data_IF_245858645033
#
_entry.id   IF_245858645033
#
_cell.length_a   1.000
_cell.length_b   1.000
_cell.length_c   1.000
_cell.angle_alpha   90.00
_cell.angle_beta   90.00
_cell.angle_gamma   90.00
#
_symmetry.space_group_name_H-M   'P 1'
#
loop_
_entity.id
_entity.type
_entity.pdbx_description
1 polymer ?
#
# COMPACT_ATOMS: atom_id res chain seq x y z
N UNK A 1 25.29 -57.18 67.55
CA UNK A 1 23.11 -57.10 66.79
C UNK A 1 22.96 -55.42 66.71
N UNK A 2 23.48 -55.07 65.34
CA UNK A 2 22.60 -53.36 65.17
C UNK A 2 21.89 -53.26 64.18
N UNK A 3 20.68 -53.11 64.16
CA UNK A 3 19.21 -52.96 63.39
C UNK A 3 19.63 -52.04 62.06
N UNK A 4 19.62 -52.04 61.08
CA UNK A 4 20.09 -51.10 60.18
C UNK A 4 18.26 -50.21 59.90
N UNK A 5 17.98 -49.18 60.25
CA UNK A 5 16.65 -48.62 59.78
C UNK A 5 16.70 -48.15 58.39
N UNK A 6 15.94 -48.07 57.83
CA UNK A 6 16.21 -47.61 55.83
C UNK A 6 15.06 -46.86 55.98
N UNK A 7 15.64 -45.30 56.06
CA UNK A 7 14.09 -44.58 55.79
C UNK A 7 14.38 -44.29 54.24
N UNK A 8 13.08 -44.64 53.55
CA UNK A 8 12.54 -44.30 52.71
C UNK A 8 11.70 -42.64 52.43
N UNK A 9 12.69 -41.92 51.54
CA UNK A 9 11.93 -40.60 51.64
C UNK A 9 10.87 -40.48 50.11
N UNK A 10 9.57 -39.83 51.13
CA UNK A 10 9.00 -39.86 49.10
C UNK A 10 9.14 -38.46 49.15
N UNK A 11 9.87 -38.78 47.68
CA UNK A 11 9.81 -37.24 46.76
C UNK A 11 8.10 -36.93 46.52
N UNK A 12 7.49 -36.50 46.97
CA UNK A 12 6.38 -35.43 46.37
C UNK A 12 6.81 -34.29 45.30
N UNK A 13 6.63 -35.07 44.20
CA UNK A 13 6.37 -34.12 42.90
C UNK A 13 5.00 -33.14 43.09
N UNK A 14 5.61 -31.76 43.42
CA UNK A 14 4.65 -31.08 42.55
C UNK A 14 4.64 -30.74 41.43
N UNK A 15 3.33 -31.23 40.70
CA UNK A 15 3.37 -30.43 39.22
C UNK A 15 2.73 -29.21 39.48
N UNK A 16 3.51 -28.14 39.57
CA UNK A 16 3.18 -26.87 39.52
C UNK A 16 2.39 -26.79 38.30
N UNK A 17 1.39 -26.49 38.25
CA UNK A 17 0.52 -25.71 37.35
C UNK A 17 0.79 -24.39 36.48
N UNK A 18 1.40 -24.31 35.56
CA UNK A 18 1.96 -22.76 34.83
C UNK A 18 0.82 -22.50 34.21
N UNK A 19 -0.24 -21.73 35.12
CA UNK A 19 -1.81 -20.74 34.95
C UNK A 19 -0.99 -19.82 33.67
N UNK A 20 -1.58 -20.16 32.72
CA UNK A 20 -0.75 -19.22 31.69
C UNK A 20 -1.72 -17.75 31.81
N UNK A 21 -1.66 -17.30 32.31
CA UNK A 21 -2.21 -15.78 33.12
C UNK A 21 -2.81 -15.30 31.18
N UNK A 22 -3.72 -15.36 30.87
CA UNK A 22 -4.31 -14.49 30.16
C UNK A 22 -4.02 -12.71 30.28
N UNK A 23 -2.88 -11.97 29.42
CA UNK A 23 -2.76 -10.68 29.50
C UNK A 23 -3.77 -9.83 30.05
N UNK A 24 -3.74 -8.98 30.88
CA UNK A 24 -4.68 -8.16 30.98
C UNK A 24 -5.33 -7.66 29.55
N UNK A 25 -6.66 -7.05 29.40
CA UNK A 25 -6.67 -6.18 28.12
C UNK A 25 -6.25 -4.77 28.18
N UNK A 26 -5.56 -4.36 27.36
CA UNK A 26 -4.76 -3.25 26.88
C UNK A 26 -5.75 -2.32 27.64
N UNK A 27 -5.21 -0.62 28.12
CA UNK A 27 -6.13 0.37 28.70
C UNK A 27 -6.86 0.89 27.60
N UNK A 28 -8.05 1.70 27.72
CA UNK A 28 -9.45 1.94 26.88
C UNK A 28 -8.44 3.22 26.19
N UNK A 29 -8.94 2.85 25.23
CA UNK A 29 -8.48 4.03 23.95
C UNK A 29 -6.68 3.49 23.27
N UNK A 30 -6.29 2.55 23.63
CA UNK A 30 -5.42 1.93 23.07
C UNK A 30 -5.66 1.23 21.58
N UNK A 31 -4.92 1.72 20.49
CA UNK A 31 -5.44 1.06 19.17
C UNK A 31 -5.23 -0.79 19.24
N UNK A 32 -6.21 -1.37 18.96
CA UNK A 32 -6.27 -2.92 18.59
C UNK A 32 -7.16 -2.93 16.93
N UNK A 33 -7.19 -4.33 16.70
CA UNK A 33 -7.30 -4.76 15.47
C UNK A 33 -8.91 -5.37 16.03
N UNK A 34 -9.87 -4.76 15.05
CA UNK A 34 -11.37 -5.25 14.38
C UNK A 34 -11.33 -6.02 13.29
N UNK A 35 -11.93 -7.55 13.11
CA UNK A 35 -11.72 -8.17 11.83
C UNK A 35 -13.12 -7.63 11.10
N UNK A 36 -12.87 -7.12 9.98
CA UNK A 36 -14.56 -6.34 9.14
C UNK A 36 -14.67 -7.56 8.05
N UNK A 37 -14.01 -8.23 7.61
CA UNK A 37 -14.31 -9.09 7.04
C UNK A 37 -13.17 -10.17 6.48
N UNK A 38 -13.81 -11.02 5.47
CA UNK A 38 -12.89 -12.15 4.99
C UNK A 38 -12.86 -12.16 3.33
N UNK A 39 -11.97 -11.92 2.71
CA UNK A 39 -12.11 -11.98 1.06
C UNK A 39 -11.16 -12.96 0.74
N UNK A 40 -11.27 -13.19 -0.38
CA UNK A 40 -10.12 -14.29 -1.52
C UNK A 40 -9.11 -12.54 -2.55
N UNK A 41 -8.31 -13.01 -1.33
CA UNK A 41 -6.77 -12.68 -1.95
C UNK A 41 -7.04 -11.27 -1.67
N UNK A 42 -7.15 -10.65 -0.94
CA UNK A 42 -7.79 -8.89 -0.73
C UNK A 42 -5.98 -8.09 -1.21
N UNK A 43 -6.29 -7.16 -1.62
CA UNK A 43 -4.80 -6.55 -1.88
C UNK A 43 -4.95 -4.93 -1.73
N UNK A 44 -6.31 -4.77 -1.66
CA UNK A 44 -6.23 -2.73 -1.30
C UNK A 44 -7.72 -3.01 -0.52
N UNK A 45 -8.22 -1.74 0.04
CA UNK A 45 -9.63 -0.96 0.66
C UNK A 45 -9.41 0.56 0.33
N UNK A 46 -10.66 0.83 -0.33
CA UNK A 46 -10.79 2.10 -0.81
C UNK A 46 -12.52 2.42 0.31
N UNK A 47 -12.54 3.78 0.00
CA UNK A 47 -14.15 4.01 0.42
C UNK A 47 -14.32 5.19 -0.86
N UNK A 48 -15.22 5.67 -1.35
CA UNK A 48 -15.98 6.50 -2.53
C UNK A 48 -15.92 8.32 -1.57
N UNK A 49 -15.37 9.16 -1.67
CA UNK A 49 -14.88 10.59 -1.18
C UNK A 49 -16.87 10.67 -0.53
N UNK A 50 -16.59 10.75 0.92
CA UNK A 50 -17.61 11.15 1.78
C UNK A 50 -19.19 10.16 2.12
N UNK A 51 -18.09 8.79 1.24
CA UNK A 51 -19.26 7.86 1.43
C UNK A 51 -18.90 6.98 2.78
N UNK A 52 -19.56 6.88 3.64
CA UNK A 52 -19.08 6.43 5.58
C UNK A 52 -19.73 4.95 5.58
N UNK A 53 -20.79 4.74 4.17
CA UNK A 53 -21.54 3.30 4.45
C UNK A 53 -20.88 2.17 3.99
N UNK A 54 -20.01 2.44 2.66
CA UNK A 54 -19.05 1.73 2.09
C UNK A 54 -18.03 1.58 2.27
N UNK A 55 -17.34 0.51 2.37
CA UNK A 55 -16.09 0.05 1.89
C UNK A 55 -15.67 -1.32 0.34
N UNK A 56 -14.93 -0.51 -0.06
CA UNK A 56 -14.46 -1.39 -1.50
C UNK A 56 -13.13 -2.25 -1.21
N UNK A 57 -13.40 -3.65 -1.21
CA UNK A 57 -12.51 -4.74 -1.07
C UNK A 57 -11.71 -4.95 -2.36
N UNK A 58 -10.70 -4.83 -2.78
CA UNK A 58 -10.10 -5.00 -4.52
C UNK A 58 -9.49 -6.22 -3.70
N UNK A 59 -10.04 -7.78 -4.65
CA UNK A 59 -9.43 -9.14 -4.64
C UNK A 59 -8.45 -9.00 -5.86
N UNK A 60 -7.45 -9.83 -5.37
CA UNK A 60 -6.17 -10.18 -6.86
C UNK A 60 -6.82 -11.07 -7.40
N UNK A 61 -7.77 -11.21 -7.68
CA UNK A 61 -8.18 -12.02 -8.65
C UNK A 61 -9.32 -11.52 -9.78
N UNK A 62 -9.26 -10.05 -9.55
CA UNK A 62 -10.16 -9.26 -10.60
C UNK A 62 -11.41 -8.43 -10.07
N UNK A 63 -11.63 -9.12 -8.67
CA UNK A 63 -12.92 -8.95 -8.23
C UNK A 63 -12.86 -7.75 -7.50
N UNK A 64 -13.70 -7.20 -7.24
CA UNK A 64 -14.13 -5.77 -6.11
C UNK A 64 -15.31 -6.00 -5.49
N UNK A 65 -15.30 -5.95 -4.03
CA UNK A 65 -16.21 -6.20 -3.23
C UNK A 65 -16.62 -5.38 -2.79
N UNK A 66 -18.23 -5.18 -2.41
CA UNK A 66 -18.18 -4.01 -1.33
C UNK A 66 -18.54 -4.63 -0.06
N UNK A 67 -18.45 -4.03 1.22
CA UNK A 67 -18.88 -4.04 2.55
C UNK A 67 -19.84 -3.23 3.09
N UNK A 68 -20.83 -2.99 3.14
CA UNK A 68 -22.16 -2.61 4.00
C UNK A 68 -22.23 -2.50 5.38
N UNK A 69 -21.46 -1.98 5.77
CA UNK A 69 -21.10 -1.90 7.39
C UNK A 69 -20.33 -2.80 7.81
N UNK A 70 -20.65 -4.45 8.25
CA UNK A 70 -20.67 -5.51 8.76
C UNK A 70 -21.07 -6.36 7.67
N UNK A 71 -21.30 -6.27 6.17
CA UNK A 71 -22.00 -7.39 5.57
C UNK A 71 -20.87 -7.31 4.01
N UNK A 72 -21.09 -8.57 3.63
CA UNK A 72 -19.91 -8.17 2.43
C UNK A 72 -20.95 -8.67 1.74
N UNK A 73 -21.33 -7.75 -0.02
CA UNK A 73 -22.50 -7.78 -0.51
C UNK A 73 -22.10 -9.15 -1.29
N UNK A 74 -23.36 -10.03 -2.20
CA UNK A 74 -22.99 -10.85 -2.43
C UNK A 74 -22.41 -11.42 -3.54
N UNK A 75 -22.77 -10.06 -4.64
CA UNK A 75 -21.95 -9.70 -5.53
C UNK A 75 -20.93 -8.89 -5.73
N UNK A 76 -19.85 -8.67 -6.27
CA UNK A 76 -18.94 -8.00 -6.75
C UNK A 76 -19.54 -7.06 -7.71
N UNK A 77 -18.99 -5.91 -7.23
CA UNK A 77 -19.04 -4.46 -7.68
C UNK A 77 -18.89 -3.98 -9.09
N UNK A 78 -17.54 -5.12 -9.04
CA UNK A 78 -16.43 -5.07 -10.38
C UNK A 78 -16.37 -6.74 -10.87
N UNK A 79 -16.45 -7.24 -12.02
CA UNK A 79 -16.18 -8.32 -12.30
C UNK A 79 -15.13 -8.76 -13.58
N UNK A 80 -13.92 -8.53 -13.41
CA UNK A 80 -12.60 -8.95 -14.12
C UNK A 80 -12.22 -10.02 -14.26
N UNK A 81 -12.68 -10.68 -13.10
CA UNK A 81 -11.83 -12.48 -13.20
C UNK A 81 -12.01 -13.21 -14.71
N UNK A 82 -10.90 -13.84 -15.24
CA UNK A 82 -10.76 -14.48 -16.12
C UNK A 82 -10.13 -13.62 -17.65
N UNK A 83 -10.55 -12.07 -16.99
CA UNK A 83 -9.76 -10.98 -17.96
C UNK A 83 -8.59 -10.10 -18.30
N UNK A 84 -7.86 -10.61 -16.68
CA UNK A 84 -6.68 -9.91 -16.17
C UNK A 84 -5.65 -11.28 -16.43
N UNK A 85 -4.77 -10.93 -15.90
CA UNK A 85 -3.28 -12.13 -15.10
C UNK A 85 -3.72 -12.01 -13.89
N UNK A 86 -3.37 -12.79 -13.15
CA UNK A 86 -3.16 -12.48 -11.84
C UNK A 86 -2.42 -13.54 -11.36
N UNK A 87 -1.34 -13.64 -9.84
CA UNK A 87 -0.39 -14.05 -9.46
C UNK A 87 0.63 -13.22 -8.90
N UNK A 88 1.42 -14.14 -7.95
CA UNK A 88 2.80 -13.08 -7.37
C UNK A 88 2.36 -11.36 -7.33
N UNK A 89 2.76 -10.70 -7.73
CA UNK A 89 2.34 -9.56 -7.99
C UNK A 89 1.49 -9.08 -9.41
N UNK A 90 1.02 -9.68 -10.12
CA UNK A 90 -0.03 -9.42 -10.78
C UNK A 90 -1.41 -9.73 -10.36
N UNK A 91 -2.18 -8.68 -10.96
CA UNK A 91 -3.66 -8.72 -10.60
C UNK A 91 -4.26 -7.80 -11.09
N UNK A 92 -5.53 -7.70 -10.36
CA UNK A 92 -6.45 -5.92 -10.01
C UNK A 92 -6.02 -5.74 -8.75
N UNK A 93 -5.10 -4.65 -8.71
CA UNK A 93 -4.22 -3.96 -7.79
C UNK A 93 -4.77 -2.89 -7.03
N UNK A 94 -5.56 -2.23 -7.53
CA UNK A 94 -6.12 -0.65 -6.91
C UNK A 94 -7.31 -0.54 -7.52
N UNK A 95 -8.29 0.60 -6.74
CA UNK A 95 -9.08 1.02 -7.30
C UNK A 95 -9.16 2.88 -6.65
N UNK A 96 -9.27 3.50 -7.27
CA UNK A 96 -9.77 4.79 -6.96
C UNK A 96 -11.09 5.41 -7.62
N UNK A 97 -11.93 6.27 -6.91
CA UNK A 97 -12.51 7.02 -7.09
C UNK A 97 -12.56 8.47 -7.49
N UNK A 98 -13.13 8.89 -8.27
CA UNK A 98 -12.85 10.83 -8.66
C UNK A 98 -13.43 11.15 -7.78
N UNK A 99 -12.78 12.21 -7.36
CA UNK A 99 -13.14 12.93 -6.32
C UNK A 99 -14.61 13.71 -6.87
N UNK A 100 -15.50 13.12 -7.83
CA UNK A 100 -16.66 13.84 -8.00
C UNK A 100 -17.56 12.48 -8.04
N UNK A 101 -17.29 11.31 -7.75
CA UNK A 101 -17.80 10.30 -7.78
C UNK A 101 -19.65 10.37 -7.21
N UNK A 102 -19.57 11.34 -6.63
CA UNK A 102 -21.47 11.41 -5.74
C UNK A 102 -22.29 11.82 -7.41
N UNK A 103 -21.64 12.43 -8.10
CA UNK A 103 -22.43 12.87 -9.15
C UNK A 103 -21.98 12.71 -10.71
N UNK A 104 -20.65 12.17 -10.63
CA UNK A 104 -20.42 11.25 -11.97
C UNK A 104 -20.30 10.21 -12.26
N UNK A 105 -20.09 9.00 -10.99
CA UNK A 105 -20.32 7.83 -11.11
C UNK A 105 -18.73 7.14 -11.54
N UNK A 106 -17.93 8.06 -11.96
CA UNK A 106 -16.49 7.56 -12.63
C UNK A 106 -15.67 7.06 -11.23
N UNK A 107 -15.16 6.32 -11.47
CA UNK A 107 -14.15 5.41 -10.99
C UNK A 107 -12.77 4.46 -11.71
N UNK A 108 -11.65 4.35 -11.22
CA UNK A 108 -10.78 3.87 -11.60
C UNK A 108 -10.38 2.82 -11.48
N UNK A 109 -9.55 1.83 -12.38
CA UNK A 109 -8.60 0.38 -11.32
C UNK A 109 -8.00 0.36 -12.41
N UNK A 110 -6.66 -0.47 -11.31
CA UNK A 110 -5.08 -0.46 -11.85
C UNK A 110 -5.35 -2.23 -12.15
N UNK A 111 -4.47 -2.68 -13.35
CA UNK A 111 -4.42 -4.35 -13.24
C UNK A 111 -3.33 -5.03 -14.60
N UNK A 112 -3.00 -5.92 -14.16
CA UNK A 112 -1.75 -6.41 -15.33
C UNK A 112 -2.93 -7.19 -16.47
N UNK A 113 -3.01 -6.94 -17.65
CA UNK A 113 -3.79 -7.66 -18.78
C UNK A 113 -3.17 -8.92 -18.64
N UNK A 114 -3.77 -10.47 -19.38
CA UNK A 114 -3.47 -11.39 -19.85
C UNK A 114 -1.72 -11.38 -20.27
N UNK A 115 -1.20 -10.20 -21.50
CA UNK A 115 -0.24 -10.22 -21.77
C UNK A 115 0.68 -9.92 -20.50
N UNK A 116 0.36 -9.36 -19.20
CA UNK A 116 1.20 -8.33 -17.59
C UNK A 116 1.26 -7.05 -17.91
N UNK A 117 0.84 -6.54 -19.56
CA UNK A 117 1.35 -4.86 -19.67
C UNK A 117 0.04 -4.45 -18.00
N UNK A 118 0.73 -3.60 -17.70
CA UNK A 118 -0.19 -2.10 -16.98
C UNK A 118 -1.50 -1.73 -17.42
N UNK A 119 -2.77 -1.50 -16.90
CA UNK A 119 -3.80 -0.90 -17.76
C UNK A 119 -4.61 -0.23 -16.46
N UNK A 120 -5.10 0.86 -17.23
CA UNK A 120 -5.82 1.64 -16.46
C UNK A 120 -6.78 2.21 -16.86
N UNK A 121 -7.94 1.74 -16.66
CA UNK A 121 -9.15 1.50 -16.57
C UNK A 121 -10.39 1.86 -16.05
N UNK A 122 -10.92 2.63 -16.43
CA UNK A 122 -12.39 3.82 -16.47
C UNK A 122 -13.02 3.30 -16.41
N UNK A 123 -14.19 3.34 -15.61
CA UNK A 123 -15.92 2.70 -15.67
C UNK A 123 -16.63 3.77 -14.78
N UNK A 124 -17.75 3.53 -15.25
CA UNK A 124 -18.86 4.57 -14.15
C UNK A 124 -19.88 3.00 -13.31
N UNK A 125 -20.01 3.85 -12.12
CA UNK A 125 -21.06 2.75 -11.25
C UNK A 125 -22.54 3.20 -12.46
N UNK A 126 -23.34 1.78 -12.16
CA UNK A 126 -23.90 1.31 -12.63
C UNK A 126 -25.51 2.32 -12.10
N UNK A 127 -26.82 2.33 -12.45
CA UNK A 127 -27.82 3.01 -11.57
C UNK A 127 -27.93 1.69 -10.23
N UNK A 128 -27.65 0.97 -10.51
CA UNK A 128 -27.47 -0.11 -8.85
C UNK A 128 -25.83 0.55 -8.70
N UNK A 129 -25.50 1.56 -6.99
CA UNK A 129 -24.98 1.96 -6.87
C UNK A 129 -23.92 0.91 -6.21
N UNK A 130 -24.16 -0.27 -6.37
CA UNK A 130 -23.27 -1.42 -5.78
C UNK A 130 -22.82 -2.11 -7.13
N UNK A 131 -23.17 -1.95 -8.14
CA UNK A 131 -22.10 -2.47 -9.15
C UNK A 131 -22.00 -1.72 -10.42
N UNK A 132 -20.77 -1.97 -10.65
CA UNK A 132 -20.18 -1.10 -12.23
C UNK A 132 -21.11 -1.60 -13.58
N UNK A 133 -20.71 -0.47 -14.14
CA UNK A 133 -21.46 -0.53 -15.85
C UNK A 133 -20.07 -0.76 -16.39
N UNK A 134 -20.01 -2.24 -16.83
CA UNK A 134 -18.74 -2.80 -17.34
C UNK A 134 -18.54 -2.48 -19.01
N UNK A 135 -19.61 -2.21 -19.17
CA UNK A 135 -19.90 -1.79 -21.25
C UNK A 135 -19.09 -0.38 -20.99
N UNK A 136 -18.87 0.41 -19.59
CA UNK A 136 -18.87 1.71 -20.01
C UNK A 136 -17.33 1.88 -19.71
N UNK A 137 -16.48 0.58 -19.49
CA UNK A 137 -15.25 0.36 -20.03
C UNK A 137 -14.04 1.61 -20.87
N UNK A 138 -13.46 2.26 -20.33
CA UNK A 138 -12.34 3.17 -21.02
C UNK A 138 -11.17 3.09 -20.82
N UNK A 139 -10.39 2.71 -21.48
CA UNK A 139 -8.90 2.08 -21.45
C UNK A 139 -8.09 3.83 -21.51
N UNK A 140 -7.42 4.55 -20.57
CA UNK A 140 -7.06 5.63 -19.56
C UNK A 140 -5.58 5.27 -20.06
N UNK A 141 -4.81 4.21 -19.57
CA UNK A 141 -3.26 4.41 -19.90
C UNK A 141 -3.23 2.73 -20.47
N UNK A 142 -2.25 2.69 -21.22
CA UNK A 142 -1.41 0.97 -21.16
C UNK A 142 -0.25 1.51 -21.16
N UNK A 143 0.80 0.66 -20.01
CA UNK A 143 2.10 0.69 -20.08
C UNK A 143 2.62 -0.95 -20.54
N UNK A 144 3.41 -1.34 -21.06
CA UNK A 144 4.02 -2.40 -21.44
C UNK A 144 5.03 -3.03 -20.67
N UNK A 145 5.02 -4.04 -20.18
CA UNK A 145 5.46 -4.72 -19.00
C UNK A 145 5.96 -5.89 -19.38
N UNK A 146 7.17 -5.85 -20.37
CA UNK A 146 7.51 -7.38 -20.97
C UNK A 146 8.65 -8.11 -20.08
N UNK A 147 8.53 -9.23 -19.98
CA UNK A 147 9.68 -10.44 -19.88
C UNK A 147 9.61 -10.41 -18.04
N UNK A 148 9.21 -9.54 -17.59
CA UNK A 148 8.81 -9.86 -16.10
C UNK A 148 7.62 -10.00 -15.73
N UNK A 149 7.29 -10.95 -14.39
CA UNK A 149 5.58 -10.79 -13.71
C UNK A 149 6.15 -9.77 -12.63
N UNK A 150 6.60 -9.31 -11.94
CA UNK A 150 6.91 -8.73 -10.68
C UNK A 150 7.81 -7.09 -11.73
N UNK A 151 7.03 -6.44 -10.14
CA UNK A 151 7.94 -5.10 -9.96
C UNK A 151 6.39 -4.41 -10.71
N UNK A 152 5.21 -4.27 -10.83
CA UNK A 152 4.23 -4.19 -11.26
C UNK A 152 3.39 -2.93 -10.67
N UNK A 153 4.21 -2.13 -9.30
CA UNK A 153 3.99 -0.97 -9.03
C UNK A 153 2.23 -1.55 -8.12
N UNK A 154 1.32 -0.80 -8.83
CA UNK A 154 -0.10 -0.93 -8.79
C UNK A 154 -1.30 0.17 -7.82
N UNK A 155 -0.40 1.06 -7.42
CA UNK A 155 -1.41 2.14 -6.32
C UNK A 155 -1.86 2.86 -7.35
N UNK A 156 -3.35 3.31 -7.36
CA UNK A 156 -3.79 4.46 -7.86
C UNK A 156 -4.37 5.73 -6.99
N UNK A 157 -4.34 6.50 -6.86
CA UNK A 157 -4.72 7.34 -5.66
C UNK A 157 -4.88 9.20 -6.86
N UNK A 158 -6.79 9.25 -6.64
CA UNK A 158 -6.65 11.52 -6.66
C UNK A 158 -5.50 11.94 -5.71
N UNK A 159 -4.49 12.84 -5.73
CA UNK A 159 -3.79 13.92 -4.74
C UNK A 159 -4.63 15.10 -4.64
N UNK A 160 -4.31 15.45 -3.95
CA UNK A 160 -5.07 16.69 -3.25
C UNK A 160 -5.43 17.88 -4.54
N UNK A 161 -4.95 17.52 -5.74
CA UNK A 161 -4.54 18.42 -6.95
C UNK A 161 -5.92 17.94 -8.33
N UNK A 162 -6.77 17.27 -7.55
CA UNK A 162 -7.69 16.37 -8.27
C UNK A 162 -6.79 15.63 -9.67
N UNK A 163 -5.79 15.62 -9.55
CA UNK A 163 -5.46 14.24 -10.52
C UNK A 163 -4.95 13.30 -10.19
N UNK A 164 -5.01 12.40 -11.37
CA UNK A 164 -4.69 10.96 -10.98
C UNK A 164 -3.44 10.30 -10.86
N UNK A 165 -3.28 9.81 -9.68
CA UNK A 165 -1.57 9.84 -9.68
C UNK A 165 -1.20 7.61 -9.96
N UNK A 166 -0.68 7.65 -10.13
CA UNK A 166 0.05 6.03 -10.26
C UNK A 166 1.30 5.67 -10.15
N UNK A 167 1.99 5.05 -9.40
CA UNK A 167 3.10 4.28 -8.99
C UNK A 167 3.36 2.75 -9.99
N UNK A 168 4.49 2.88 -10.80
CA UNK A 168 5.08 1.44 -11.69
C UNK A 168 6.11 1.24 -11.26
N UNK A 169 6.22 0.02 -10.76
CA UNK A 169 7.48 -0.35 -10.62
C UNK A 169 8.70 -0.14 -11.83
N UNK A 170 9.77 -0.97 -11.61
CA UNK A 170 10.57 -0.55 -12.79
C UNK A 170 10.57 -1.88 -13.80
N UNK A 171 9.98 -2.23 -13.76
CA UNK A 171 9.29 -3.76 -14.81
C UNK A 171 10.23 -4.98 -14.48
N UNK A 172 10.72 -5.08 -13.45
CA UNK A 172 10.80 -6.62 -12.59
C UNK A 172 12.09 -6.92 -13.02
N UNK A 173 13.15 -8.20 -11.94
CA UNK A 173 14.08 -8.48 -12.13
C UNK A 173 15.01 -7.72 -11.23
N UNK A 174 16.06 -8.58 -11.07
CA UNK A 174 16.79 -7.79 -9.76
C UNK A 174 18.05 -6.66 -10.49
N UNK A 175 17.85 -6.15 -10.23
CA UNK A 175 18.92 -4.45 -10.08
C UNK A 175 18.70 -3.65 -11.59
N UNK A 176 16.96 -3.91 -11.58
CA UNK A 176 16.74 -2.89 -12.81
C UNK A 176 17.58 -2.90 -14.04
N UNK A 177 17.23 -3.96 -14.40
CA UNK A 177 18.05 -4.90 -16.24
C UNK A 177 18.07 -3.74 -17.23
N UNK A 178 16.39 -3.49 -17.34
CA UNK A 178 16.87 -2.83 -18.64
C UNK A 178 16.29 -0.89 -18.31
N UNK A 179 16.76 -0.39 -16.57
CA UNK A 179 17.46 0.60 -16.59
C UNK A 179 16.16 1.59 -16.46
N UNK A 180 14.93 1.21 -16.47
CA UNK A 180 13.73 2.01 -16.13
C UNK A 180 13.84 3.05 -15.01
N UNK A 181 13.98 2.76 -13.86
CA UNK A 181 14.19 3.72 -12.84
C UNK A 181 14.97 4.79 -13.07
N UNK A 182 16.47 5.19 -13.62
CA UNK A 182 16.90 6.52 -13.68
C UNK A 182 16.17 6.92 -15.33
N UNK A 183 15.53 6.08 -16.35
CA UNK A 183 15.20 6.59 -17.61
C UNK A 183 14.13 7.24 -17.78
N UNK A 184 14.05 8.66 -17.51
CA UNK A 184 12.78 9.83 -17.82
C UNK A 184 12.07 9.49 -18.40
N UNK A 185 12.25 8.98 -19.77
CA UNK A 185 11.46 8.33 -20.85
C UNK A 185 10.52 7.26 -20.54
N UNK A 186 11.02 6.29 -20.08
CA UNK A 186 10.40 5.47 -19.71
C UNK A 186 9.20 5.40 -18.18
N UNK A 187 7.99 4.95 -18.68
CA UNK A 187 6.88 4.80 -18.13
C UNK A 187 6.97 3.90 -16.32
N UNK A 188 7.51 3.27 -16.62
CA UNK A 188 8.51 2.02 -15.06
C UNK A 188 8.75 2.82 -14.19
N UNK A 189 9.07 2.31 -13.06
CA UNK A 189 9.67 2.90 -12.42
C UNK A 189 9.85 3.79 -11.58
N UNK A 190 8.21 4.85 -12.55
CA UNK A 190 7.46 6.19 -11.88
C UNK A 190 6.64 6.51 -10.72
N UNK A 191 6.38 7.89 -10.53
CA UNK A 191 5.06 8.27 -10.49
C UNK A 191 4.35 8.82 -11.46
N UNK A 192 3.90 8.36 -12.18
CA UNK A 192 2.87 8.78 -13.29
C UNK A 192 2.08 9.92 -12.34
N UNK A 193 1.17 11.25 -13.07
CA UNK A 193 0.37 12.36 -13.10
C UNK A 193 -0.60 12.46 -13.60
N UNK A 194 -2.01 11.85 -14.38
CA UNK A 194 -2.70 12.55 -15.51
C UNK A 194 -3.92 13.26 -14.98
N UNK A 195 -4.33 13.56 -15.99
CA UNK A 195 -5.81 14.74 -15.94
C UNK A 195 -6.56 14.21 -16.25
N UNK A 196 -7.39 13.38 -15.97
CA UNK A 196 -8.63 12.16 -16.53
C UNK A 196 -9.93 13.17 -16.54
N UNK A 197 -9.95 14.43 -16.27
CA UNK A 197 -11.57 15.05 -15.97
C UNK A 197 -12.24 15.01 -17.49
N UNK A 198 -11.64 14.79 -18.41
CA UNK A 198 -11.98 14.92 -19.90
C UNK A 198 -13.11 13.75 -20.18
N UNK A 199 -14.19 13.52 -20.87
CA UNK A 199 -14.75 12.85 -21.26
C UNK A 199 -14.11 11.07 -21.53
N UNK A 200 -13.15 11.37 -22.12
CA UNK A 200 -12.22 9.73 -22.50
C UNK A 200 -10.94 10.73 -22.86
N UNK A 201 -10.07 9.06 -22.68
CA UNK A 201 -8.72 9.18 -21.89
C UNK A 201 -8.06 10.64 -20.99
N UNK A 202 -6.78 10.62 -21.02
CA UNK A 202 -6.70 11.91 -20.21
C UNK A 202 -5.60 12.95 -21.15
N UNK A 203 -5.39 13.99 -20.02
CA UNK A 203 -4.00 15.18 -20.84
C UNK A 203 -3.52 14.82 -19.51
N UNK A 204 -2.08 15.80 -20.40
CA UNK A 204 -1.15 16.42 -19.36
C UNK A 204 -1.23 17.36 -18.49
N UNK A 205 -1.06 17.29 -17.33
CA UNK A 205 -1.20 18.45 -16.26
C UNK A 205 -0.47 19.41 -16.88
N UNK A 206 -1.03 20.81 -16.50
CA UNK A 206 0.16 21.95 -17.06
C UNK A 206 1.77 22.20 -16.62
N UNK A 207 1.48 21.53 -15.36
CA UNK A 207 2.44 21.39 -14.04
C UNK A 207 2.86 20.75 -14.52
N UNK A 208 3.09 19.15 -14.69
CA UNK A 208 4.23 18.53 -15.42
C UNK A 208 5.27 18.84 -15.48
N UNK A 209 6.41 17.85 -15.04
CA UNK A 209 8.12 18.39 -15.56
C UNK A 209 7.89 18.21 -16.83
N UNK A 210 8.04 17.51 -17.76
CA UNK A 210 7.72 17.28 -19.24
C UNK A 210 7.40 18.70 -19.86
N UNK A 211 6.64 20.19 -19.20
CA UNK A 211 6.32 20.74 -19.44
C UNK A 211 7.56 21.94 -19.36
N UNK A 212 8.61 21.73 -18.76
CA UNK A 212 9.59 22.57 -18.45
C UNK A 212 11.25 22.05 -18.72
N UNK A 213 10.98 20.26 -18.78
CA UNK A 213 12.29 19.99 -18.99
C UNK A 213 11.70 18.39 -20.14
N UNK A 214 12.22 18.55 -21.39
CA UNK A 214 11.86 17.60 -22.36
C UNK A 214 12.57 16.64 -22.53
N UNK A 215 13.05 16.33 -21.47
CA UNK A 215 14.08 14.86 -21.12
C UNK A 215 13.08 13.63 -20.21
N UNK A 216 11.56 14.50 -19.48
CA UNK A 216 10.67 13.61 -19.20
C UNK A 216 10.00 12.96 -20.16
N UNK A 217 9.51 12.18 -20.03
CA UNK A 217 7.86 11.57 -20.76
C UNK A 217 7.00 12.29 -20.27
N UNK A 218 5.58 12.87 -21.09
CA UNK A 218 4.95 13.37 -20.89
C UNK A 218 4.04 13.33 -19.56
N UNK A 219 3.62 12.00 -19.07
CA UNK A 219 3.33 11.79 -18.01
C UNK A 219 3.48 11.47 -16.54
N UNK A 220 5.09 11.71 -16.55
CA UNK A 220 6.45 11.06 -15.38
C UNK A 220 6.25 12.51 -14.85
N UNK A 221 6.10 11.79 -13.32
CA UNK A 221 5.78 13.43 -12.32
C UNK A 221 7.25 13.09 -11.27
N UNK A 222 7.43 11.88 -10.98
CA UNK A 222 8.97 12.03 -10.13
C UNK A 222 9.65 10.04 -10.76
N UNK A 223 11.22 10.10 -10.52
CA UNK A 223 11.39 9.09 -11.29
C UNK A 223 12.50 7.95 -10.02
N UNK A 224 13.20 7.22 -10.42
CA UNK A 224 14.28 6.30 -9.62
C UNK A 224 13.29 5.79 -8.42
N UNK A 225 12.14 5.10 -8.97
CA UNK A 225 11.55 3.84 -8.23
C UNK A 225 11.63 2.63 -8.43
N UNK A 226 11.74 1.51 -7.76
CA UNK A 226 11.69 0.00 -8.15
C UNK A 226 10.52 -0.39 -8.08
N UNK A 227 9.80 -0.55 -7.34
CA UNK A 227 8.21 -0.90 -6.76
C UNK A 227 7.64 0.02 -5.86
N UNK A 228 7.57 0.80 -6.12
CA UNK A 228 6.49 1.73 -5.04
C UNK A 228 5.06 1.29 -4.91
N UNK A 229 4.98 0.05 -4.12
CA UNK A 229 3.92 -0.59 -3.78
C UNK A 229 2.40 -0.07 -3.57
N UNK A 230 2.73 0.61 -2.56
CA UNK A 230 2.01 1.62 -2.11
C UNK A 230 1.87 3.49 -1.80
N UNK A 231 1.91 4.34 -2.30
CA UNK A 231 1.70 5.17 -1.99
C UNK A 231 0.48 6.66 -0.96
N UNK A 232 0.44 6.87 -0.69
CA UNK A 232 -0.80 7.80 -0.32
C UNK A 232 -0.25 9.17 -0.26
N UNK A 233 -1.29 10.05 0.63
CA UNK A 233 -1.38 11.55 0.50
C UNK A 233 -2.07 12.30 1.84
N UNK A 234 -1.33 12.69 2.22
CA UNK A 234 -1.89 12.60 3.89
C UNK A 234 -2.73 13.98 4.08
N UNK A 235 -4.17 13.58 3.80
CA UNK A 235 -5.84 14.50 3.28
C UNK A 235 -5.60 15.95 4.42
N UNK A 236 -4.63 16.09 5.02
CA UNK A 236 -4.36 17.75 6.15
C UNK A 236 -3.38 18.26 5.47
N UNK A 237 -2.29 17.63 5.23
CA UNK A 237 -0.98 18.82 4.70
C UNK A 237 -0.93 18.52 2.96
N UNK A 238 -1.45 17.62 2.45
CA UNK A 238 -1.41 17.16 1.02
C UNK A 238 0.43 16.59 0.77
N UNK A 239 1.18 16.17 1.91
CA UNK A 239 2.18 15.39 1.45
C UNK A 239 1.76 13.67 1.03
N UNK A 240 2.71 13.64 0.18
CA UNK A 240 3.21 12.39 -0.46
C UNK A 240 3.98 11.72 0.52
N UNK A 241 3.24 10.35 0.66
CA UNK A 241 4.22 8.98 0.92
C UNK A 241 4.38 8.00 0.40
N UNK A 242 5.84 7.37 0.30
CA UNK A 242 5.58 5.79 -0.60
C UNK A 242 6.43 5.37 0.19
N UNK A 243 5.88 3.78 0.18
CA UNK A 243 6.21 2.63 0.36
C UNK A 243 7.42 2.04 -0.62
N UNK A 244 7.90 2.16 -0.82
CA UNK A 244 9.36 1.72 -2.35
C UNK A 244 9.79 0.47 -1.88
N UNK A 245 9.60 -0.56 -2.62
CA UNK A 245 9.93 -1.89 -1.93
C UNK A 245 11.65 -2.15 -2.59
N UNK A 246 12.39 -2.65 -1.52
CA UNK A 246 13.85 -2.37 -1.73
C UNK A 246 14.27 -4.23 -2.37
N UNK A 247 15.72 -4.17 -2.93
CA UNK A 247 16.02 -5.07 -3.91
C UNK A 247 16.77 -6.07 -2.56
N UNK A 248 17.54 -6.06 -2.19
CA UNK A 248 18.80 -7.11 -1.17
C UNK A 248 18.60 -6.69 0.06
N UNK A 249 18.15 -5.60 0.71
CA UNK A 249 19.28 -5.32 1.86
C UNK A 249 18.37 -4.34 2.92
N UNK A 250 17.27 -3.20 1.66
CA UNK A 250 16.61 -2.62 2.52
C UNK A 250 15.32 -1.82 2.06
N UNK A 251 14.25 -1.87 3.00
CA UNK A 251 13.15 -1.43 2.42
C UNK A 251 12.83 0.50 2.91
N UNK A 252 12.21 0.87 2.15
CA UNK A 252 12.43 2.19 2.55
C UNK A 252 10.90 3.06 2.47
N UNK A 253 10.77 4.38 3.17
CA UNK A 253 9.27 5.12 3.22
C UNK A 253 9.94 6.69 2.73
N UNK A 254 9.71 6.78 1.40
CA UNK A 254 9.99 8.26 0.80
C UNK A 254 9.04 9.14 1.10
N UNK A 255 9.09 10.33 1.24
CA UNK A 255 8.22 11.42 2.07
C UNK A 255 8.68 12.28 0.89
N UNK A 256 7.72 13.20 0.12
CA UNK A 256 7.69 14.48 -0.46
C UNK A 256 6.62 15.41 -0.07
N UNK A 257 7.16 16.62 0.72
CA UNK A 257 6.43 17.40 1.36
C UNK A 257 5.52 18.62 0.33
N UNK A 258 4.41 18.99 0.43
CA UNK A 258 3.75 19.97 -0.64
C UNK A 258 4.93 21.07 -0.96
N UNK A 259 5.75 21.34 0.48
CA UNK A 259 6.88 22.23 0.36
C UNK A 259 7.74 22.23 -1.19
N UNK A 260 7.89 21.20 -1.77
CA UNK A 260 9.11 20.56 -3.06
C UNK A 260 7.75 20.03 -3.80
N UNK A 261 6.67 20.66 -4.10
CA UNK A 261 5.69 20.18 -4.58
C UNK A 261 5.31 18.58 -5.07
N UNK A 262 5.25 17.90 -3.98
CA UNK A 262 5.42 16.08 -3.65
C UNK A 262 6.14 15.37 -4.65
N UNK A 263 7.41 15.91 -4.86
CA UNK A 263 8.28 15.37 -5.93
C UNK A 263 8.32 15.42 -6.86
N UNK A 264 7.72 16.85 -7.71
CA UNK A 264 8.06 17.29 -8.78
C UNK A 264 9.90 16.79 -9.48
N UNK A 265 9.51 16.29 -10.24
CA UNK A 265 10.89 16.26 -11.28
C UNK A 265 11.85 15.74 -10.38
N UNK A 266 11.36 15.10 -9.10
CA UNK A 266 12.10 14.37 -7.83
C UNK A 266 12.74 12.89 -8.62
N UNK A 267 14.38 12.75 -8.36
CA UNK A 267 14.95 11.06 -8.36
C UNK A 267 14.96 10.81 -7.15
N UNK A 268 13.94 10.03 -6.89
CA UNK A 268 14.66 8.90 -5.54
C UNK A 268 15.58 7.83 -5.42
N UNK A 269 16.47 7.94 -6.79
CA UNK A 269 17.65 7.18 -6.56
C UNK A 269 17.75 5.73 -7.25
N UNK A 270 16.64 5.02 -7.10
CA UNK A 270 16.84 3.63 -7.82
C UNK A 270 17.37 3.85 -9.41
N UNK A 271 18.11 2.93 -9.47
CA UNK A 271 19.13 2.13 -9.52
C UNK A 271 20.52 2.25 -8.83
N UNK A 272 21.04 3.57 -8.68
CA UNK A 272 21.94 3.68 -7.73
C UNK A 272 22.25 3.85 -6.79
N UNK A 273 20.62 3.64 -5.71
CA UNK A 273 20.75 3.54 -4.52
C UNK A 273 19.49 2.90 -4.15
N UNK A 274 19.67 1.90 -3.04
CA UNK A 274 18.84 1.51 -2.30
C UNK A 274 19.05 1.70 -1.11
N UNK A 275 17.85 2.21 -0.10
CA UNK A 275 17.78 3.21 1.16
C UNK A 275 18.55 3.97 0.67
N UNK A 276 19.76 4.67 2.17
CA UNK A 276 20.73 5.32 1.62
C UNK A 276 22.01 4.79 1.21
N UNK A 277 22.12 3.75 0.92
CA UNK A 277 22.75 2.90 0.86
C UNK A 277 23.35 2.97 -1.20
N UNK A 278 24.52 3.04 -1.77
CA UNK A 278 24.94 2.73 -2.50
C UNK A 278 24.84 1.41 -3.42
N UNK A 279 23.99 1.50 -4.62
CA UNK A 279 23.85 0.11 -5.34
C UNK A 279 24.26 0.28 -6.39
N UNK A 280 25.00 -1.10 -7.02
CA UNK A 280 24.81 -2.23 -6.45
C UNK A 280 25.86 -2.48 -5.47
N UNK A 281 26.73 -1.53 -5.33
CA UNK A 281 28.58 -1.33 -4.64
C UNK A 281 28.77 -0.20 -4.60
N UNK A 282 29.25 0.28 -3.06
CA UNK A 282 30.01 1.13 -2.83
C UNK A 282 31.10 1.56 -3.06
N UNK A 283 31.86 2.95 -3.75
CA UNK A 283 31.05 4.34 -3.45
C UNK A 283 30.35 3.83 -4.73
N UNK A 284 29.47 4.94 -4.33
CA UNK A 284 28.81 5.87 -5.93
C UNK A 284 28.68 7.14 -5.16
N UNK A 285 28.40 7.85 -6.75
CA UNK A 285 27.82 9.21 -6.30
C UNK A 285 26.61 9.55 -6.08
N UNK A 286 25.73 9.55 -4.57
CA UNK A 286 24.73 9.45 -3.90
C UNK A 286 23.83 10.52 -4.81
N UNK A 287 22.61 9.66 -5.54
CA UNK A 287 21.48 10.23 -6.64
C UNK A 287 20.17 10.55 -5.64
N UNK A 288 19.82 11.91 -5.65
CA UNK A 288 18.53 11.96 -5.35
C UNK A 288 17.86 12.14 -3.87
N UNK A 289 17.07 11.86 -3.83
CA UNK A 289 16.06 12.36 -2.36
C UNK A 289 16.57 11.21 -1.51
N UNK A 290 17.24 11.11 -0.67
CA UNK A 290 17.28 9.98 0.45
C UNK A 290 15.82 9.97 1.50
N UNK A 291 15.28 8.31 1.48
CA UNK A 291 14.17 8.56 2.19
C UNK A 291 14.11 8.57 3.93
N UNK A 292 12.90 8.80 4.15
CA UNK A 292 12.97 9.37 5.49
C UNK A 292 13.49 8.47 6.52
N UNK A 293 12.86 7.27 6.27
CA UNK A 293 12.95 5.90 6.72
C UNK A 293 13.55 5.05 5.98
N UNK A 294 14.22 3.79 6.50
CA UNK A 294 14.75 2.65 5.85
C UNK A 294 15.01 1.65 6.71
N UNK A 295 14.61 0.41 6.51
CA UNK A 295 15.19 -0.65 7.47
C UNK A 295 15.69 -2.54 6.80
N UNK A 296 16.78 -2.39 7.34
CA UNK A 296 17.08 -3.54 6.70
C UNK A 296 16.48 -4.80 6.49
N UNK A 297 16.59 -6.03 5.92
CA UNK A 297 16.34 -7.01 5.74
C UNK A 297 16.76 -8.08 6.55
N UNK A 298 16.22 -7.86 7.92
CA UNK A 298 16.61 -8.53 9.11
C UNK A 298 15.63 -9.23 9.76
N UNK A 299 15.92 -10.46 10.26
CA UNK A 299 14.80 -11.10 11.18
C UNK A 299 13.18 -11.44 10.38
N UNK A 300 13.44 -11.34 9.17
CA UNK A 300 12.45 -11.91 8.72
C UNK A 300 11.86 -10.99 7.54
N UNK A 301 11.98 -9.52 7.60
CA UNK A 301 11.69 -8.37 6.90
C UNK A 301 12.05 -8.77 5.44
N UNK A 302 11.12 -8.15 4.17
CA UNK A 302 11.81 -8.60 3.33
C UNK A 302 10.84 -7.80 2.06
N UNK A 303 9.86 -6.83 2.36
CA UNK A 303 8.82 -6.23 1.78
C UNK A 303 7.98 -4.99 2.70
N UNK A 304 8.22 -3.63 2.60
CA UNK A 304 7.55 -2.88 2.52
C UNK A 304 6.14 -2.58 1.65
N UNK A 305 4.56 -2.46 2.54
CA UNK A 305 3.83 -2.45 1.90
C UNK A 305 3.05 -1.27 1.79
N UNK A 306 3.86 -0.26 2.95
CA UNK A 306 3.51 1.44 2.31
C UNK A 306 2.21 1.30 3.60
N UNK A 307 1.32 2.88 3.02
CA UNK A 307 0.14 2.29 4.43
C UNK A 307 -0.09 4.78 3.95
N UNK A 308 -0.78 4.46 5.34
CA UNK A 308 -1.33 6.15 5.34
C UNK A 308 -0.89 6.88 6.36
N UNK A 309 -1.55 7.80 6.53
CA UNK A 309 -1.38 8.90 7.63
C UNK A 309 -2.53 9.03 8.29
N UNK A 310 -2.70 8.94 9.52
CA UNK A 310 -4.23 8.51 10.36
C UNK A 310 -4.41 9.95 10.50
N UNK A 311 -5.74 9.87 10.27
CA UNK A 311 -6.58 11.23 10.14
C UNK A 311 -7.99 11.09 10.63
N UNK A 312 -8.45 9.89 11.60
CA UNK A 312 -9.43 9.26 11.99
C UNK A 312 -9.65 10.18 13.29
N UNK A 313 -10.63 10.17 13.66
CA UNK A 313 -11.14 10.51 14.93
C UNK A 313 -11.32 9.51 15.89
N UNK A 314 -11.38 8.28 15.91
CA UNK A 314 -11.67 6.92 16.85
C UNK A 314 -10.20 7.03 17.68
N UNK A 315 -9.47 7.25 16.94
CA UNK A 315 -7.58 7.39 18.00
C UNK A 315 -7.20 8.61 17.81
N UNK A 316 -7.42 9.80 18.91
CA UNK A 316 -6.73 11.21 18.90
C UNK A 316 -5.34 11.10 18.66
N UNK A 317 -4.77 10.10 19.96
CA UNK A 317 -3.25 10.32 19.94
C UNK A 317 -2.51 9.49 18.77
N UNK A 318 -2.82 9.06 17.98
CA UNK A 318 -2.82 8.31 16.47
C UNK A 318 -2.45 9.75 15.57
N UNK A 319 -3.26 10.64 15.47
CA UNK A 319 -3.48 11.91 14.24
C UNK A 319 -2.02 12.40 14.13
N UNK A 320 -1.72 12.18 12.45
CA UNK A 320 -0.45 12.53 12.38
C UNK A 320 0.66 11.16 12.01
N UNK A 321 0.26 10.22 12.38
CA UNK A 321 1.31 9.00 12.71
C UNK A 321 0.79 8.43 10.73
N UNK A 322 1.97 8.11 10.70
CA UNK A 322 1.90 7.81 8.94
C UNK A 322 2.19 5.83 9.13
N UNK A 323 1.46 5.43 9.26
CA UNK A 323 1.24 3.73 9.54
C UNK A 323 1.97 3.14 8.18
N UNK A 324 2.66 2.27 8.30
CA UNK A 324 3.42 1.45 7.49
C UNK A 324 3.66 -0.36 7.88
N UNK A 325 3.58 -1.23 7.14
CA UNK A 325 4.50 -2.81 7.90
C UNK A 325 4.97 -2.71 6.58
N UNK A 326 5.69 -4.52 7.01
CA UNK A 326 5.74 -5.40 6.51
C UNK A 326 5.00 -6.80 6.06
N UNK A 327 5.32 -7.20 4.88
CA UNK A 327 4.67 -8.37 4.18
C UNK A 327 5.29 -9.61 4.91
N UNK A 328 6.28 -9.89 5.41
CA UNK A 328 7.03 -11.10 5.53
C UNK A 328 6.87 -11.48 6.89
N UNK A 329 6.81 -10.37 7.92
CA UNK A 329 7.16 -11.06 9.04
C UNK A 329 5.63 -10.21 9.61
N UNK A 330 5.15 -9.36 9.05
CA UNK A 330 3.76 -8.86 9.37
C UNK A 330 4.07 -7.54 10.91
N UNK A 331 5.34 -6.75 10.60
CA UNK A 331 5.44 -6.21 11.68
C UNK A 331 4.53 -5.23 11.21
N UNK A 332 3.95 -4.03 12.27
CA UNK A 332 3.28 -2.96 11.91
C UNK A 332 4.37 -1.89 12.70
N UNK A 333 4.35 -0.71 12.20
CA UNK A 333 5.05 0.05 12.34
C UNK A 333 4.61 1.66 12.31
N UNK A 334 4.63 3.05 12.68
CA UNK A 334 4.46 4.36 12.09
C UNK A 334 5.31 5.29 12.97
N UNK A 335 5.82 6.61 11.89
CA UNK A 335 5.98 7.65 12.24
C UNK A 335 5.45 9.00 12.45
N UNK A 336 5.66 9.53 13.42
CA UNK A 336 5.04 11.37 12.74
C UNK A 336 5.40 12.40 12.32
N UNK A 337 4.82 12.90 11.22
CA UNK A 337 5.38 13.31 10.78
C UNK A 337 6.03 13.29 9.75
N UNK A 338 7.06 14.41 9.02
CA UNK A 338 8.08 14.09 8.43
C UNK A 338 9.42 14.32 8.88
N UNK A 339 9.50 14.73 10.49
CA UNK A 339 10.99 15.34 10.69
C UNK A 339 11.46 14.03 11.98
N UNK A 340 10.61 13.22 12.35
CA UNK A 340 10.60 12.11 12.77
C UNK A 340 11.37 10.55 12.39
N UNK A 341 11.96 10.53 12.24
CA UNK A 341 12.65 9.18 11.43
C UNK A 341 12.72 7.97 12.38
N UNK A 342 12.02 8.44 13.65
CA UNK A 342 12.10 7.20 14.58
C UNK A 342 11.02 6.16 14.26
N UNK A 343 10.73 5.21 13.94
CA UNK A 343 9.70 4.36 14.07
C UNK A 343 9.03 4.11 15.59
N UNK A 344 7.73 4.09 15.60
CA UNK A 344 7.06 2.97 16.90
C UNK A 344 6.57 1.74 16.27
N UNK A 345 7.12 1.09 17.05
CA UNK A 345 6.45 -0.47 17.11
C UNK A 345 5.64 -0.93 16.84
N UNK A 346 4.17 -1.23 16.58
CA UNK A 346 2.69 -1.48 16.83
C UNK A 346 2.41 -2.76 16.86
N UNK A 347 3.34 -3.66 16.60
CA UNK A 347 3.45 -5.34 16.49
C UNK A 347 2.46 -6.23 17.26
N UNK A 348 3.39 -5.88 18.44
CA UNK A 348 2.09 -6.22 19.64
C UNK A 348 0.65 -6.20 19.50
N UNK A 349 0.34 -4.95 19.51
CA UNK A 349 -0.86 -4.26 19.71
C UNK A 349 -1.46 -4.21 18.54
N UNK A 350 -0.47 -4.65 17.15
CA UNK A 350 -1.66 -4.45 15.65
C UNK A 350 -1.35 -5.68 15.07
N UNK A 351 -1.25 -6.97 15.53
CA UNK A 351 -0.62 -8.02 15.33
C UNK A 351 -1.69 -8.95 14.42
N UNK A 352 -1.70 -8.72 13.15
CA UNK A 352 -2.79 -9.10 11.94
C UNK A 352 -2.15 -10.57 11.97
N UNK A 353 -1.30 -10.97 11.60
CA UNK A 353 -0.09 -11.50 11.20
C UNK A 353 0.65 -11.26 9.89
N UNK A 354 1.32 -12.34 9.38
CA UNK A 354 2.30 -12.04 8.22
C UNK A 354 1.25 -11.63 6.77
N UNK A 355 2.08 -11.81 5.82
CA UNK A 355 1.14 -11.33 4.76
C UNK A 355 0.46 -10.35 4.83
N UNK A 356 0.77 -8.97 5.16
CA UNK A 356 0.41 -7.78 5.04
C UNK A 356 0.22 -7.28 3.54
N UNK A 357 -0.97 -7.54 2.88
CA UNK A 357 -0.62 -7.08 1.30
C UNK A 357 -0.51 -5.27 1.48
N UNK A 358 -1.28 -4.70 2.29
CA UNK A 358 -1.80 -2.97 2.11
C UNK A 358 -2.36 -2.72 2.99
N UNK A 359 -2.51 -1.24 3.13
CA UNK A 359 -3.19 -0.94 4.22
C UNK A 359 -4.71 -0.15 3.26
N UNK A 360 -5.47 0.51 3.82
CA UNK A 360 -6.86 1.15 3.11
C UNK A 360 -7.35 2.10 4.21
N UNK A 361 -7.64 3.39 3.22
CA UNK A 361 -8.37 4.42 4.45
C UNK A 361 -9.67 4.01 4.01
N UNK A 362 -10.70 4.55 5.46
CA UNK A 362 -12.51 5.17 4.73
C UNK A 362 -12.41 6.39 4.48
N UNK A 363 -13.65 7.09 4.46
CA UNK A 363 -14.43 8.13 4.19
C UNK A 363 -13.88 9.03 5.22
N UNK A 364 -13.82 8.73 6.41
CA UNK A 364 -13.35 9.34 7.71
C UNK A 364 -12.03 9.52 8.01
N UNK A 365 -11.02 8.68 7.53
CA UNK A 365 -9.75 8.82 7.82
C UNK A 365 -9.30 7.42 9.09
N UNK A 366 -10.25 6.47 9.20
CA UNK A 366 -9.97 5.92 9.87
C UNK A 366 -9.02 4.24 8.50
N UNK A 367 -8.31 3.79 9.39
CA UNK A 367 -7.09 3.05 9.34
C UNK A 367 -7.75 1.45 8.88
N UNK A 368 -7.19 0.58 8.00
CA UNK A 368 -7.52 -1.08 7.81
C UNK A 368 -6.24 -1.70 7.50
N UNK A 369 -5.90 -2.45 7.68
CA UNK A 369 -5.05 -3.64 7.58
C UNK A 369 -5.57 -4.76 6.59
N UNK A 370 -5.00 -5.05 5.12
CA UNK A 370 -5.49 -5.98 4.47
C UNK A 370 -4.73 -7.28 4.26
N UNK A 371 -5.00 -8.07 4.49
CA UNK A 371 -3.92 -9.55 4.51
C UNK A 371 -4.08 -10.40 3.24
N UNK A 372 -3.18 -10.75 2.45
CA UNK A 372 -3.39 -11.58 1.36
C UNK A 372 -4.27 -12.85 1.88
N UNK A 373 -4.21 -13.66 2.70
CA UNK A 373 -5.01 -14.59 2.78
C UNK A 373 -5.95 -14.98 3.36
N UNK A 374 -6.36 -13.48 3.34
CA UNK A 374 -8.31 -13.18 3.20
C UNK A 374 -8.61 -12.13 4.18
N UNK A 375 -8.16 -12.07 5.53
CA UNK A 375 -8.50 -11.18 6.38
C UNK A 375 -8.30 -9.50 6.12
N UNK A 376 -9.07 -8.76 6.51
CA UNK A 376 -9.49 -7.34 6.60
C UNK A 376 -9.76 -6.96 8.58
N UNK A 377 -9.17 -5.63 8.52
CA UNK A 377 -8.89 -5.06 10.14
C UNK A 377 -9.23 -3.56 9.87
N UNK A 378 -10.16 -3.36 10.70
CA UNK A 378 -9.89 -1.96 11.38
C UNK A 378 -9.29 -1.92 12.51
N UNK A 379 -8.76 -0.94 12.10
CA UNK A 379 -7.20 -0.38 13.44
C UNK A 379 -8.43 0.43 14.14
N UNK A 380 -9.03 0.23 15.58
CA UNK A 380 -10.15 0.65 16.77
C UNK A 380 -9.00 0.79 17.89
N UNK A 381 -10.34 2.22 18.64
CA UNK A 381 -10.02 2.13 20.39
C UNK A 381 -10.50 0.80 21.06
N UNK A 382 -9.81 0.14 21.62
CA UNK A 382 -9.55 -0.58 23.06
C UNK A 382 -10.96 -0.03 23.30
N UNK A 383 -11.95 -0.78 23.76
CA UNK A 383 -12.85 -0.56 24.99
C UNK A 383 -13.06 -0.02 25.91
#
# INVERSE_FOLDING_TARGET
MRALILCLSLVTACKGFIDSAVPPPPPPGVPALQRVGNFSSPVYLTAPPADTQRLFVVQQDGAVRVLHHDTIQTRPFLDLRGQIAFGGEQGLLSLAFDPQYATNGRFFVYFTNPNGDIRIVRYNVSSDRDSADEATADTILSVAHPGQSNHNGGQLQFGPDNMLWLGTGDGGGGGDPDGNGQNKHALLGKLLRLDVRGASGYAIPTDNPSRTDTSFAPEVWSYGLRNPWRFSFDRQTGDLYIGDVGQDRYEEVDVAPTAVLRGRGVNFGWNIMEGKHCYPSDPCTSVGQLPLVEYPHLGGTCSITGGYVYRGSALPALVGNYFYADYCDGSVHSILGQSDATPADWTTLLSPGVNISSFGQDARGELYIVQLDGPVWQIIPTP
#
